data_IF_723734320869
#
_entry.id   IF_723734320869
#
_cell.length_a   1.000
_cell.length_b   1.000
_cell.length_c   1.000
_cell.angle_alpha   90.00
_cell.angle_beta   90.00
_cell.angle_gamma   90.00
#
_symmetry.space_group_name_H-M   'P 1'
#
loop_
_entity.id
_entity.type
_entity.pdbx_description
1 polymer ?
#
# COMPACT_ATOMS: atom_id res chain seq x y z
N UNK A 1 17.52 6.81 28.86
CA UNK A 1 16.30 6.77 28.16
C UNK A 1 16.75 6.58 26.78
N UNK A 2 16.57 5.09 26.13
CA UNK A 2 16.58 5.27 25.37
C UNK A 2 15.84 5.72 24.52
N UNK A 3 16.14 6.73 23.12
CA UNK A 3 15.74 7.32 21.87
C UNK A 3 14.73 5.93 21.45
N UNK A 4 13.14 6.26 21.62
CA UNK A 4 13.04 5.55 20.14
C UNK A 4 12.55 5.84 19.42
N UNK A 5 13.70 5.41 18.61
CA UNK A 5 13.79 5.79 17.27
C UNK A 5 13.16 4.71 16.50
N UNK A 6 12.43 4.92 15.53
CA UNK A 6 11.74 3.73 14.36
C UNK A 6 11.82 4.09 13.43
N UNK A 7 12.78 3.48 12.62
CA UNK A 7 13.50 3.49 10.76
C UNK A 7 12.58 2.49 10.45
N UNK A 8 11.74 3.32 9.29
CA UNK A 8 11.01 2.54 8.16
C UNK A 8 11.43 2.91 7.14
N UNK A 9 11.70 1.28 5.77
CA UNK A 9 12.46 0.90 4.66
C UNK A 9 11.03 0.39 3.98
N UNK A 10 11.83 0.27 2.67
CA UNK A 10 11.05 -0.40 1.85
C UNK A 10 12.00 -2.08 2.48
N UNK A 11 10.78 -3.21 2.78
CA UNK A 11 11.28 -4.57 3.38
C UNK A 11 10.89 -5.37 1.85
N UNK A 12 11.18 -6.27 1.74
CA UNK A 12 10.69 -7.68 1.00
C UNK A 12 10.11 -8.10 1.82
N UNK A 13 9.75 -8.72 2.77
CA UNK A 13 8.91 -8.63 3.99
C UNK A 13 7.54 -8.38 3.59
N UNK A 14 7.68 -6.87 3.24
CA UNK A 14 6.60 -6.20 3.29
C UNK A 14 5.32 -6.51 2.05
N UNK A 15 6.59 -6.67 0.78
CA UNK A 15 6.32 -6.93 -0.94
C UNK A 15 5.41 -8.19 -0.44
N UNK A 16 6.39 -9.05 0.19
CA UNK A 16 6.12 -10.70 0.03
C UNK A 16 4.28 -10.63 0.73
N UNK A 17 3.93 -9.75 1.82
CA UNK A 17 2.76 -9.97 2.01
C UNK A 17 1.81 -9.35 2.28
N UNK A 18 2.15 -8.52 1.29
CA UNK A 18 0.75 -7.73 0.47
C UNK A 18 0.72 -9.05 -1.20
N UNK A 19 1.68 -9.23 -1.51
CA UNK A 19 1.68 -10.31 -2.66
C UNK A 19 0.32 -11.44 -2.03
N UNK A 20 1.07 -11.79 -0.70
CA UNK A 20 0.34 -13.26 0.04
C UNK A 20 -1.30 -13.73 -0.14
N UNK A 21 -1.72 -12.20 -0.06
CA UNK A 21 -2.82 -11.91 0.68
C UNK A 21 -3.93 -12.06 -0.51
N UNK A 22 -3.33 -12.30 -2.43
CA UNK A 22 -4.13 -12.53 -3.30
C UNK A 22 -3.75 -13.96 -3.95
N UNK A 23 -3.16 -14.50 -2.65
CA UNK A 23 -2.63 -16.21 -3.09
C UNK A 23 -3.81 -17.37 -3.56
N UNK A 24 -5.09 -16.75 -3.70
CA UNK A 24 -6.53 -17.36 -3.97
C UNK A 24 -6.17 -17.16 -5.67
N UNK A 25 -6.35 -15.56 -6.20
CA UNK A 25 -6.16 -15.40 -7.23
C UNK A 25 -5.38 -16.28 -8.17
N UNK A 26 -4.34 -15.76 -7.77
CA UNK A 26 -3.03 -16.74 -8.46
C UNK A 26 -3.28 -18.07 -8.62
N UNK A 27 -3.61 -18.83 -7.52
CA UNK A 27 -3.99 -19.90 -7.97
C UNK A 27 -4.98 -20.49 -8.98
N UNK A 28 -6.42 -19.45 -9.04
CA UNK A 28 -6.92 -19.94 -10.11
C UNK A 28 -7.06 -18.93 -11.26
N UNK A 29 -5.97 -18.27 -11.72
CA UNK A 29 -5.59 -18.07 -12.60
C UNK A 29 -4.28 -18.94 -13.18
N UNK A 30 -3.50 -19.71 -12.55
CA UNK A 30 -2.80 -20.82 -12.99
C UNK A 30 -3.87 -22.25 -13.19
N UNK A 31 -5.05 -21.88 -12.30
CA UNK A 31 -5.31 -23.44 -12.87
C UNK A 31 -6.90 -23.02 -13.90
N UNK A 32 -6.81 -21.98 -14.30
CA UNK A 32 -7.96 -21.33 -15.54
C UNK A 32 -7.82 -22.30 -16.79
N UNK A 33 -6.32 -22.16 -17.09
CA UNK A 33 -6.28 -22.77 -18.46
C UNK A 33 -6.20 -24.65 -18.31
N UNK A 34 -6.48 -24.63 -17.30
CA UNK A 34 -6.90 -26.23 -17.33
C UNK A 34 -8.39 -26.61 -17.23
N UNK A 35 -9.16 -25.25 -17.41
CA UNK A 35 -10.35 -25.50 -17.64
C UNK A 35 -11.40 -26.21 -18.80
N UNK A 36 -10.29 -25.33 -20.44
CA UNK A 36 -9.68 -26.19 -21.53
C UNK A 36 -9.77 -27.66 -21.63
N UNK A 37 -9.88 -28.33 -20.83
CA UNK A 37 -9.81 -29.93 -20.94
C UNK A 37 -10.96 -30.32 -20.52
N UNK A 38 -12.16 -29.40 -19.69
CA UNK A 38 -13.34 -29.60 -19.73
C UNK A 38 -14.55 -28.87 -20.29
N UNK A 39 -13.92 -28.11 -21.25
CA UNK A 39 -14.68 -26.82 -21.60
C UNK A 39 -14.24 -26.37 -22.82
N UNK A 40 -15.33 -25.29 -23.90
CA UNK A 40 -14.91 -25.30 -24.89
C UNK A 40 -14.00 -23.82 -24.59
N UNK A 41 -13.26 -23.62 -25.65
CA UNK A 41 -11.68 -23.03 -25.63
C UNK A 41 -12.65 -21.78 -25.64
N UNK A 42 -13.41 -20.92 -25.91
CA UNK A 42 -13.86 -19.73 -25.96
C UNK A 42 -14.00 -19.23 -24.23
N UNK A 43 -14.61 -20.32 -23.67
CA UNK A 43 -15.13 -20.36 -22.45
C UNK A 43 -13.75 -20.10 -21.68
N UNK A 44 -12.63 -21.05 -22.11
CA UNK A 44 -11.52 -21.35 -21.36
C UNK A 44 -11.02 -19.56 -21.47
N UNK A 45 -10.42 -18.92 -22.83
CA UNK A 45 -9.79 -17.39 -22.73
C UNK A 45 -10.42 -16.56 -22.32
N UNK A 46 -12.14 -16.59 -22.08
CA UNK A 46 -13.15 -15.54 -21.62
C UNK A 46 -12.69 -15.45 -19.94
N UNK A 47 -12.60 -17.14 -19.44
CA UNK A 47 -12.21 -16.61 -17.85
C UNK A 47 -10.97 -16.34 -17.02
N UNK A 48 -9.78 -17.17 -17.85
CA UNK A 48 -8.51 -16.84 -18.04
C UNK A 48 -8.62 -14.42 -18.22
N UNK A 49 -9.19 -14.45 -18.98
CA UNK A 49 -9.16 -12.57 -19.08
C UNK A 49 -9.80 -12.29 -17.96
N UNK A 50 -10.90 -12.83 -17.89
CA UNK A 50 -11.29 -12.18 -16.19
C UNK A 50 -10.50 -12.21 -14.77
N UNK A 51 -9.75 -13.31 -14.78
CA UNK A 51 -9.07 -13.75 -13.42
C UNK A 51 -7.97 -12.73 -13.88
N UNK A 52 -7.15 -12.74 -15.00
CA UNK A 52 -5.98 -11.95 -15.27
C UNK A 52 -6.31 -10.09 -14.83
N UNK A 53 -7.38 -9.62 -15.44
CA UNK A 53 -7.33 -8.14 -14.97
C UNK A 53 -6.96 -8.08 -13.62
N UNK A 54 -7.73 -8.23 -12.82
CA UNK A 54 -7.42 -7.96 -11.30
C UNK A 54 -6.37 -8.37 -10.98
N UNK A 55 -5.17 -9.42 -11.34
CA UNK A 55 -4.11 -9.55 -11.14
C UNK A 55 -2.74 -8.53 -11.75
N UNK A 56 -3.50 -7.79 -13.15
CA UNK A 56 -2.87 -7.05 -14.17
C UNK A 56 -2.49 -5.46 -13.20
N UNK A 57 -4.10 -5.40 -12.39
CA UNK A 57 -4.06 -3.85 -11.98
C UNK A 57 -3.73 -3.81 -10.31
N UNK A 58 -3.40 -5.06 -9.93
CA UNK A 58 -2.60 -5.28 -8.53
C UNK A 58 -1.02 -5.07 -9.14
N UNK A 59 -0.45 -5.50 -10.42
CA UNK A 59 0.64 -5.76 -10.65
C UNK A 59 1.58 -3.91 -10.60
N UNK A 60 0.46 -3.07 -11.17
CA UNK A 60 0.33 -2.08 -11.83
C UNK A 60 0.59 -1.45 -10.50
N UNK A 61 -0.09 -1.30 -9.67
CA UNK A 61 0.03 -0.60 -8.38
C UNK A 61 1.24 -1.25 -7.46
N UNK A 62 1.09 -2.41 -7.66
CA UNK A 62 2.68 -2.47 -6.63
C UNK A 62 3.80 -2.27 -7.20
N UNK A 63 3.75 -2.08 -8.63
CA UNK A 63 5.17 -1.51 -9.52
C UNK A 63 4.80 0.32 -9.41
N UNK A 64 3.69 0.81 -9.25
CA UNK A 64 3.90 2.38 -8.52
C UNK A 64 4.65 2.22 -7.77
N UNK A 65 4.21 1.38 -6.66
CA UNK A 65 4.24 1.78 -5.08
C UNK A 65 5.65 1.67 -4.55
N UNK A 66 6.38 0.87 -5.67
CA UNK A 66 7.31 0.03 -5.69
C UNK A 66 8.69 1.27 -5.72
N UNK A 67 7.92 1.83 -7.60
CA UNK A 67 8.94 3.15 -7.49
C UNK A 67 9.05 4.60 -6.97
N UNK A 68 7.51 4.60 -6.04
CA UNK A 68 7.36 5.90 -5.56
C UNK A 68 8.71 5.55 -4.41
N UNK A 69 8.38 4.32 -3.48
CA UNK A 69 9.30 4.06 -2.31
C UNK A 69 10.58 3.42 -2.46
N UNK A 70 10.90 3.32 -3.44
CA UNK A 70 12.67 2.48 -3.37
C UNK A 70 13.25 3.94 -2.98
N UNK A 71 14.38 3.74 -2.19
CA UNK A 71 15.38 5.01 -1.56
C UNK A 71 14.67 5.54 -1.03
N UNK A 72 13.35 5.30 -0.04
CA UNK A 72 12.60 6.35 0.70
C UNK A 72 12.62 5.77 2.10
N UNK A 73 13.40 6.38 2.83
CA UNK A 73 13.25 6.17 4.62
C UNK A 73 12.43 7.69 5.16
N UNK A 74 11.59 6.47 6.27
CA UNK A 74 10.89 7.51 7.05
C UNK A 74 11.79 7.04 8.61
N UNK A 75 12.41 8.09 9.07
CA UNK A 75 12.50 7.93 10.58
C UNK A 75 12.22 8.78 11.59
N UNK A 76 11.26 8.57 12.72
CA UNK A 76 10.60 8.62 13.54
C UNK A 76 10.99 8.86 14.94
N UNK A 77 11.49 9.73 15.19
CA UNK A 77 12.18 9.79 16.73
C UNK A 77 11.08 10.41 17.72
N UNK A 78 10.55 9.29 18.61
CA UNK A 78 9.47 9.66 19.46
C UNK A 78 9.52 10.58 20.73
N UNK A 79 10.71 10.48 21.21
CA UNK A 79 11.21 11.22 22.03
C UNK A 79 11.61 13.41 22.11
N UNK A 80 11.61 12.99 20.69
CA UNK A 80 11.68 14.77 20.02
C UNK A 80 10.56 15.17 18.97
N UNK A 81 10.16 13.70 19.01
CA UNK A 81 8.65 14.33 17.81
C UNK A 81 8.89 14.97 16.57
N UNK A 82 10.16 14.35 15.92
CA UNK A 82 10.36 14.47 15.17
C UNK A 82 10.32 13.34 13.59
N UNK A 83 9.69 13.82 12.69
CA UNK A 83 9.72 12.72 11.44
C UNK A 83 10.88 13.41 9.98
N UNK A 84 11.30 12.36 10.26
CA UNK A 84 12.87 13.01 8.87
C UNK A 84 12.47 11.41 7.63
N UNK A 85 12.60 11.97 6.78
CA UNK A 85 12.08 11.50 5.31
C UNK A 85 13.69 11.85 4.47
N UNK A 86 13.94 10.80 4.32
CA UNK A 86 14.85 10.91 3.68
C UNK A 86 14.73 10.21 2.33
N UNK A 87 14.86 10.82 1.01
CA UNK A 87 14.38 10.07 -0.34
C UNK A 87 15.46 10.84 -1.58
N UNK A 88 16.33 9.65 -2.12
CA UNK A 88 17.35 10.23 -3.44
C UNK A 88 18.41 11.26 -2.91
N UNK A 89 19.23 10.96 -1.78
CA UNK A 89 20.15 11.86 -0.60
C UNK A 89 19.51 13.17 -0.30
N UNK A 90 17.69 13.55 -0.69
CA UNK A 90 17.09 14.56 0.13
C UNK A 90 16.87 14.44 1.37
N UNK A 91 17.34 14.66 2.49
CA UNK A 91 16.40 14.96 3.92
C UNK A 91 15.84 16.25 4.53
N UNK A 92 14.72 16.01 4.50
CA UNK A 92 13.79 16.89 4.76
C UNK A 92 13.37 16.00 6.40
N UNK A 93 12.97 17.01 7.21
CA UNK A 93 12.31 16.81 8.82
C UNK A 93 11.61 18.08 8.95
N UNK A 94 10.85 17.26 9.93
CA UNK A 94 9.62 18.61 10.51
C UNK A 94 9.13 17.73 11.70
N UNK A 95 8.38 18.78 12.76
CA UNK A 95 8.19 18.06 13.94
C UNK A 95 6.55 17.67 13.27
N UNK A 96 6.09 16.81 14.61
CA UNK A 96 4.74 16.50 14.87
C UNK A 96 3.67 17.66 14.88
N UNK A 97 4.17 18.55 15.28
CA UNK A 97 3.70 20.03 15.81
C UNK A 97 3.36 20.64 14.12
N UNK A 98 4.35 19.97 13.02
CA UNK A 98 3.84 20.76 11.90
C UNK A 98 3.03 20.23 10.91
N UNK A 99 2.35 18.98 11.43
CA UNK A 99 1.29 17.94 10.42
C UNK A 99 -0.33 18.50 11.07
N UNK A 100 -0.30 18.73 9.90
CA UNK A 100 -1.87 19.05 9.57
C UNK A 100 -2.92 17.99 10.01
N UNK A 101 -2.65 17.30 9.26
CA UNK A 101 -3.72 15.88 8.99
C UNK A 101 -2.81 14.84 8.07
N UNK A 102 -3.46 13.06 8.52
CA UNK A 102 -2.84 12.82 7.98
C UNK A 102 -4.09 11.34 7.56
N UNK A 103 -3.91 11.35 6.16
CA UNK A 103 -4.51 10.59 5.41
C UNK A 103 -4.65 9.39 5.61
N UNK A 104 -5.35 8.14 6.03
CA UNK A 104 -5.63 6.75 5.49
C UNK A 104 -6.04 6.26 4.29
N UNK A 105 -5.69 6.11 3.34
CA UNK A 105 -6.14 5.36 2.05
C UNK A 105 -6.04 4.28 2.00
N UNK A 106 -7.38 3.55 2.58
CA UNK A 106 -7.36 2.20 3.18
C UNK A 106 -7.71 1.52 1.50
N UNK A 107 -7.45 0.25 0.42
CA UNK A 107 -7.85 -0.30 -0.42
C UNK A 107 -9.78 -1.07 0.34
N UNK A 108 -9.49 -1.35 1.01
CA UNK A 108 -10.80 -2.12 1.96
C UNK A 108 -10.20 -2.61 3.49
N UNK A 109 -11.26 -1.78 4.10
CA UNK A 109 -10.90 -1.44 5.78
C UNK A 109 -10.83 -3.09 6.12
N UNK A 110 -11.31 -4.44 5.50
CA UNK A 110 -11.05 -5.46 6.32
C UNK A 110 -10.22 -6.57 5.48
N UNK A 111 -9.96 -5.65 4.00
CA UNK A 111 -9.11 -6.88 3.26
C UNK A 111 -8.50 -7.93 3.65
N UNK A 112 -8.08 -8.11 4.89
CA UNK A 112 -7.26 -8.90 5.31
C UNK A 112 -8.15 -10.36 5.55
N UNK A 113 -9.46 -10.20 5.88
CA UNK A 113 -10.46 -10.95 6.35
C UNK A 113 -11.62 -11.59 5.05
N UNK A 114 -11.53 -10.29 4.53
CA UNK A 114 -12.70 -10.25 2.68
C UNK A 114 -12.11 -11.50 1.62
N UNK A 115 -12.81 -12.28 1.88
CA UNK A 115 -12.73 -13.43 0.84
C UNK A 115 -12.75 -12.59 -0.74
N UNK A 116 -13.81 -11.68 -0.54
CA UNK A 116 -14.32 -10.97 -1.48
C UNK A 116 -13.70 -10.00 -2.17
N UNK A 117 -12.49 -9.65 -1.73
CA UNK A 117 -11.67 -8.45 -1.61
C UNK A 117 -10.79 -8.84 -2.81
N UNK A 118 -10.92 -7.55 -3.85
CA UNK A 118 -10.02 -7.99 -5.33
C UNK A 118 -8.63 -7.76 -4.85
N UNK A 119 -7.79 -8.43 -5.80
CA UNK A 119 -6.30 -8.12 -5.38
C UNK A 119 -5.66 -6.56 -4.89
N UNK A 120 -6.16 -6.12 -5.87
CA UNK A 120 -5.48 -4.05 -5.43
C UNK A 120 -5.90 -3.55 -4.57
N UNK A 121 -6.90 -4.33 -3.48
CA UNK A 121 -7.53 -3.64 -2.61
C UNK A 121 -6.57 -3.96 -1.16
N UNK A 122 -5.96 -4.54 -1.39
CA UNK A 122 -4.88 -5.15 -0.47
C UNK A 122 -3.55 -4.06 0.04
N UNK A 123 -3.50 -2.91 -1.44
CA UNK A 123 -2.71 -1.78 -1.02
C UNK A 123 -3.49 -0.64 -0.39
N UNK A 124 -2.57 -0.40 0.97
CA UNK A 124 -3.07 0.89 1.51
C UNK A 124 -1.65 1.82 1.19
N UNK A 125 -2.20 3.05 1.80
CA UNK A 125 -1.36 4.46 0.99
C UNK A 125 -1.63 5.19 2.43
N UNK A 126 -0.64 6.11 2.73
CA UNK A 126 -0.95 7.16 3.66
C UNK A 126 -0.11 8.43 3.32
N UNK A 127 -0.70 9.51 3.71
CA UNK A 127 -0.39 11.18 3.10
C UNK A 127 -0.20 11.56 4.53
N UNK A 128 0.59 11.88 4.74
CA UNK A 128 0.78 13.00 5.69
C UNK A 128 1.23 14.86 5.05
N UNK A 129 0.37 15.54 5.50
CA UNK A 129 0.04 16.91 4.91
C UNK A 129 0.27 17.53 6.23
N UNK A 130 1.69 18.81 6.33
CA UNK A 130 2.05 19.73 6.59
C UNK A 130 0.71 20.86 6.70
N UNK A 131 1.06 21.41 7.69
CA UNK A 131 0.52 23.11 7.88
C UNK A 131 1.00 23.94 6.73
N UNK A 132 1.75 23.73 6.46
CA UNK A 132 2.36 24.43 4.70
C UNK A 132 1.88 24.18 3.63
N UNK A 133 0.47 22.89 3.70
CA UNK A 133 0.13 22.16 2.27
C UNK A 133 1.15 21.10 1.61
N UNK A 134 2.54 21.23 2.17
CA UNK A 134 3.65 20.34 1.97
C UNK A 134 2.62 18.84 2.10
N UNK A 135 3.54 17.53 1.27
CA UNK A 135 2.43 16.25 1.67
C UNK A 135 3.57 15.28 0.72
N UNK A 136 3.46 14.54 2.21
CA UNK A 136 4.56 13.26 2.16
C UNK A 136 3.52 11.97 2.05
N UNK A 137 3.39 11.28 0.97
CA UNK A 137 2.96 9.67 0.64
C UNK A 137 3.94 9.02 1.18
N UNK A 138 3.21 7.85 1.30
CA UNK A 138 4.03 6.04 2.11
C UNK A 138 3.38 5.20 1.73
N UNK A 139 3.92 4.18 1.56
CA UNK A 139 2.64 2.82 0.87
C UNK A 139 3.19 1.72 2.16
N UNK A 140 2.31 0.80 1.80
CA UNK A 140 2.39 -0.70 2.53
C UNK A 140 3.91 -0.91 2.37
N UNK A 141 4.66 -0.99 1.27
CA UNK A 141 5.70 -1.62 1.32
C UNK A 141 6.82 -1.10 2.27
N UNK A 142 6.71 0.29 2.10
CA UNK A 142 7.44 0.78 3.11
C UNK A 142 7.24 0.63 4.77
N UNK A 143 6.31 0.87 4.77
CA UNK A 143 5.50 0.59 5.96
C UNK A 143 4.06 -0.24 6.44
N UNK A 144 3.76 -1.02 6.85
CA UNK A 144 2.21 -2.01 6.65
C UNK A 144 1.76 -0.81 7.74
N UNK A 145 2.12 -0.17 9.10
CA UNK A 145 1.36 0.56 9.78
C UNK A 145 2.39 1.54 10.55
N UNK A 146 2.05 2.90 10.71
CA UNK A 146 2.38 4.01 11.04
C UNK A 146 1.72 3.69 12.53
N UNK A 147 2.76 3.20 13.44
CA UNK A 147 1.96 2.78 14.98
C UNK A 147 1.96 4.32 16.07
N UNK A 148 2.56 5.27 14.91
CA UNK A 148 2.59 6.76 15.72
C UNK A 148 1.59 7.48 15.56
N UNK A 149 0.08 7.08 15.29
CA UNK A 149 -0.69 7.82 14.82
C UNK A 149 -1.86 6.89 15.59
N UNK A 150 -2.22 6.46 16.80
CA UNK A 150 -3.42 6.41 17.32
C UNK A 150 -3.95 7.87 17.90
N UNK A 151 -3.64 8.83 17.50
CA UNK A 151 -4.23 9.88 17.97
C UNK A 151 -5.91 10.33 17.12
N UNK A 152 -6.67 10.30 17.88
CA UNK A 152 -8.37 10.86 18.14
C UNK A 152 -8.18 12.35 17.09
N UNK A 153 -7.82 12.05 15.96
CA UNK A 153 -8.00 12.99 14.50
C UNK A 153 -7.77 12.10 13.39
N UNK A 154 -8.95 10.86 12.89
CA UNK A 154 -8.48 10.10 11.76
C UNK A 154 -9.73 10.28 10.76
N UNK A 155 -9.25 11.70 9.84
CA UNK A 155 -10.58 11.90 8.76
C UNK A 155 -10.80 10.39 8.11
N UNK A 156 -11.32 9.69 7.45
CA UNK A 156 -11.79 8.65 7.24
C UNK A 156 -11.99 9.67 5.71
N UNK A 157 -11.04 9.42 4.66
CA UNK A 157 -11.50 9.81 3.26
C UNK A 157 -12.18 8.22 2.61
N UNK A 158 -13.24 8.15 2.02
CA UNK A 158 -13.82 7.38 0.89
C UNK A 158 -12.94 7.72 -0.42
N UNK A 159 -12.17 6.58 -0.66
CA UNK A 159 -11.33 6.82 -2.15
C UNK A 159 -12.05 6.72 -3.36
N UNK A 160 -12.22 7.89 -4.06
CA UNK A 160 -12.68 8.14 -5.30
C UNK A 160 -11.79 7.84 -6.39
N UNK A 161 -11.96 6.78 -6.74
CA UNK A 161 -11.23 6.04 -7.90
C UNK A 161 -11.35 6.15 -9.21
N UNK A 162 -11.07 7.86 -9.48
CA UNK A 162 -11.26 8.55 -10.87
C UNK A 162 -10.23 9.58 -11.24
N UNK A 163 -9.08 9.63 -10.35
CA UNK A 163 -7.75 10.13 -10.21
C UNK A 163 -6.54 9.58 -10.48
N UNK A 164 -7.18 8.18 -11.66
CA UNK A 164 -5.56 7.35 -11.42
C UNK A 164 -6.01 7.26 -12.89
N UNK A 165 -6.60 8.21 -13.89
CA UNK A 165 -6.19 7.62 -15.34
C UNK A 165 -5.47 9.44 -15.94
#
# INVERSE_FOLDING_TARGET
MSDLITVYKVSKQNQINVIKKSRLYYLLFFASPFSCFFTDIKFCIYFTLVIFIPILIQFIIHLDYYINDRNKEIEINFSDRIITIKKNNIKESFSFNDVKSILIQKGHINASSDPKALPFSFYNYYTIKLLNDKEYVFTDLLCQRLNVFELNKLTKSKVNFINII
#
